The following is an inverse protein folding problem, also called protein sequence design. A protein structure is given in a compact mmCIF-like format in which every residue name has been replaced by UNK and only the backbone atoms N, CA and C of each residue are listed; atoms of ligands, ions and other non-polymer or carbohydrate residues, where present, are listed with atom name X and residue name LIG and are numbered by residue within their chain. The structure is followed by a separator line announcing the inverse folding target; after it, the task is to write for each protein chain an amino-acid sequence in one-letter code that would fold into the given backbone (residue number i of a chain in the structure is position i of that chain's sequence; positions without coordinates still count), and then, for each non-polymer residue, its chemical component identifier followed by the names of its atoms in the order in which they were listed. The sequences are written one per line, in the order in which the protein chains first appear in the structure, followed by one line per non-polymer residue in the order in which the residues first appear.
data_IF_939240220061
#
_entry.id   IF_939240220061
#
_cell.length_a   1.000
_cell.length_b   1.000
_cell.length_c   1.000
_cell.angle_alpha   90.00
_cell.angle_beta   90.00
_cell.angle_gamma   90.00
#
_symmetry.space_group_name_H-M   'P 1'
#
loop_
_entity.id
_entity.type
_entity.pdbx_description
1 polymer ?
#
# COMPACT_ATOMS: atom_id res chain seq x y z
N UNK A 1 -42.76 14.01 -14.74
CA UNK A 1 -43.58 13.07 -13.87
C UNK A 1 -42.57 13.30 -12.67
N UNK A 2 -43.02 13.91 -11.89
CA UNK A 2 -42.24 14.31 -10.58
C UNK A 2 -41.90 13.57 -9.34
N UNK A 3 -40.36 12.74 -9.19
CA UNK A 3 -40.44 12.16 -8.11
C UNK A 3 -39.69 12.86 -6.79
N UNK A 4 -40.32 12.98 -5.82
CA UNK A 4 -39.98 13.62 -4.18
C UNK A 4 -38.82 12.75 -3.84
N UNK A 5 -37.48 13.73 -3.15
CA UNK A 5 -36.70 13.83 -2.61
C UNK A 5 -36.51 13.56 -1.21
N UNK A 6 -36.70 12.14 -0.30
CA UNK A 6 -36.41 12.30 1.46
C UNK A 6 -35.57 12.87 2.10
N UNK A 7 -36.10 13.97 2.48
CA UNK A 7 -34.92 14.78 3.74
C UNK A 7 -35.01 13.57 4.78
N UNK A 8 -33.82 13.42 5.34
CA UNK A 8 -33.35 12.41 6.45
C UNK A 8 -33.00 14.03 7.57
N UNK A 9 -33.68 13.94 8.99
CA UNK A 9 -33.19 15.33 9.69
C UNK A 9 -32.49 14.04 11.03
N UNK A 10 -31.16 14.53 11.15
CA UNK A 10 -30.43 14.24 12.18
C UNK A 10 -31.15 14.93 13.59
N UNK A 11 -31.37 14.22 14.39
CA UNK A 11 -31.28 15.16 15.44
C UNK A 11 -30.18 14.56 16.52
N UNK A 12 -29.68 15.73 16.91
CA UNK A 12 -28.65 15.80 17.77
C UNK A 12 -28.77 15.56 19.37
N UNK A 13 -28.49 14.70 20.74
CA UNK A 13 -28.68 14.71 21.69
C UNK A 13 -27.55 15.25 22.45
N UNK A 14 -27.52 15.90 23.14
CA UNK A 14 -26.47 16.73 24.05
C UNK A 14 -26.70 16.12 25.67
N UNK A 15 -25.82 15.46 26.06
CA UNK A 15 -26.20 15.18 27.81
C UNK A 15 -24.48 15.18 28.03
N UNK A 16 -24.79 16.08 29.09
CA UNK A 16 -23.90 17.22 29.71
C UNK A 16 -23.29 15.73 31.25
N UNK A 17 -22.51 15.18 31.64
CA UNK A 17 -21.96 15.06 32.80
C UNK A 17 -21.35 15.65 34.02
N UNK A 18 -21.38 16.04 34.93
CA UNK A 18 -20.77 16.79 35.93
C UNK A 18 -19.50 16.40 36.10
N UNK A 19 -18.76 17.29 37.09
CA UNK A 19 -17.52 17.02 37.78
C UNK A 19 -18.17 17.15 38.92
N UNK A 20 -17.39 16.01 40.36
CA UNK A 20 -17.43 16.33 41.62
C UNK A 20 -15.55 16.34 41.78
N UNK A 21 -15.13 17.21 42.37
CA UNK A 21 -14.15 17.41 43.18
C UNK A 21 -14.03 17.13 44.83
N UNK A 22 -13.57 16.46 44.96
CA UNK A 22 -13.23 16.35 46.44
C UNK A 22 -11.94 16.01 47.12
N UNK A 23 -11.09 17.55 48.12
CA UNK A 23 -10.32 17.33 48.38
C UNK A 23 -9.95 17.28 49.82
N UNK A 24 -8.54 17.14 50.64
CA UNK A 24 -7.99 17.14 51.90
C UNK A 24 -8.41 15.68 52.40
N UNK A 25 -6.50 15.00 53.02
CA UNK A 25 -5.90 16.18 53.78
C UNK A 25 -4.57 15.33 53.71
N UNK A 26 -3.85 15.76 54.51
CA UNK A 26 -2.75 15.73 54.95
C UNK A 26 -2.32 15.11 56.48
N UNK A 27 -0.25 14.72 56.57
CA UNK A 27 0.13 14.49 57.60
C UNK A 27 -0.16 13.45 58.71
N UNK A 28 1.00 12.79 59.08
CA UNK A 28 2.06 13.27 59.96
C UNK A 28 2.92 11.55 59.97
N UNK A 29 4.00 11.60 60.07
CA UNK A 29 4.88 10.74 60.68
C UNK A 29 5.32 10.66 61.73
N UNK A 30 5.71 9.96 63.07
CA UNK A 30 6.90 9.76 63.09
C UNK A 30 7.70 8.42 63.82
N UNK A 31 8.30 7.64 63.19
CA UNK A 31 9.95 6.80 64.05
C UNK A 31 9.53 5.87 64.98
N UNK A 32 10.55 4.86 64.55
CA UNK A 32 11.22 4.00 65.48
C UNK A 32 10.76 2.75 66.34
N UNK A 33 10.92 1.64 65.95
CA UNK A 33 12.25 1.09 66.55
C UNK A 33 12.39 -0.16 66.68
N UNK A 34 13.90 -1.24 66.07
CA UNK A 34 14.24 -2.15 66.24
C UNK A 34 13.53 -3.28 66.91
N UNK A 35 13.49 -4.63 66.60
CA UNK A 35 14.37 -5.80 66.76
C UNK A 35 14.41 -6.84 66.37
N UNK A 36 15.75 -7.74 65.63
CA UNK A 36 15.81 -9.13 65.55
C UNK A 36 14.99 -9.90 65.09
N UNK A 37 15.40 -10.83 64.31
CA UNK A 37 15.64 -12.44 64.12
C UNK A 37 14.59 -13.53 64.38
N UNK A 38 14.51 -14.29 63.18
CA UNK A 38 14.82 -15.54 62.89
C UNK A 38 14.49 -16.10 61.76
N UNK A 39 14.86 -15.96 60.66
CA UNK A 39 14.81 -17.79 59.84
C UNK A 39 13.94 -18.74 59.93
N UNK A 40 13.32 -18.70 59.01
CA UNK A 40 13.06 -19.89 58.11
C UNK A 40 12.48 -19.96 56.83
N UNK A 41 13.11 -21.21 56.16
CA UNK A 41 12.93 -21.29 54.57
C UNK A 41 11.71 -21.76 53.75
N UNK A 42 11.45 -20.74 52.50
CA UNK A 42 10.83 -21.25 51.33
C UNK A 42 9.68 -22.25 51.57
N UNK A 43 8.59 -22.23 50.17
CA UNK A 43 9.41 -22.01 48.89
C UNK A 43 8.38 -21.05 47.70
N UNK A 44 9.62 -21.24 46.58
CA UNK A 44 9.19 -21.03 45.36
C UNK A 44 7.78 -20.80 44.99
N UNK A 45 7.11 -19.85 44.99
CA UNK A 45 5.74 -19.50 44.55
C UNK A 45 6.08 -18.58 43.04
N UNK A 46 6.52 -19.03 42.12
CA UNK A 46 5.86 -18.35 40.92
C UNK A 46 4.71 -18.05 40.88
N UNK A 47 4.45 -16.97 40.14
CA UNK A 47 3.14 -16.26 39.93
C UNK A 47 2.40 -17.15 38.64
N UNK A 48 1.26 -17.68 38.81
CA UNK A 48 0.60 -18.39 37.55
C UNK A 48 -0.30 -17.68 36.48
N UNK A 49 0.00 -16.03 37.07
CA UNK A 49 -0.61 -15.11 36.26
C UNK A 49 0.76 -14.90 34.94
N UNK A 50 1.77 -15.21 35.21
CA UNK A 50 2.22 -14.75 33.94
C UNK A 50 2.23 -16.16 32.91
N UNK A 51 2.02 -17.39 33.46
CA UNK A 51 1.85 -18.18 32.47
C UNK A 51 0.07 -18.33 31.79
N UNK A 52 -0.32 -18.20 32.43
CA UNK A 52 -2.02 -17.64 31.93
C UNK A 52 -1.98 -16.89 30.58
N UNK A 53 -1.18 -16.25 30.96
CA UNK A 53 -1.27 -14.30 29.86
C UNK A 53 -0.67 -15.35 28.78
N UNK A 54 0.50 -15.87 28.67
CA UNK A 54 1.32 -16.60 27.44
C UNK A 54 0.74 -17.38 26.73
N UNK A 55 -0.15 -18.27 27.50
CA UNK A 55 -1.19 -19.53 27.06
C UNK A 55 -2.42 -18.66 26.34
N UNK A 56 -2.67 -18.05 26.30
CA UNK A 56 -3.78 -16.88 25.90
C UNK A 56 -3.51 -16.33 25.25
N UNK A 57 -2.41 -15.73 24.95
CA UNK A 57 -1.56 -14.72 23.25
C UNK A 57 -1.59 -15.88 22.74
N UNK A 58 -0.59 -17.00 22.68
CA UNK A 58 -0.29 -18.22 22.03
C UNK A 58 -2.10 -18.83 21.65
N UNK A 59 -2.92 -18.94 22.49
CA UNK A 59 -3.91 -19.51 22.00
C UNK A 59 -4.35 -18.85 21.36
N UNK A 60 -4.52 -17.55 21.03
CA UNK A 60 -5.28 -15.99 20.81
C UNK A 60 -4.60 -15.96 19.09
N UNK A 61 -3.32 -16.55 18.62
CA UNK A 61 -2.56 -16.15 17.72
C UNK A 61 -2.71 -17.93 17.56
N UNK A 62 -2.76 -18.86 17.83
CA UNK A 62 -3.43 -19.82 17.12
C UNK A 62 -4.61 -19.89 16.34
N UNK A 63 -5.56 -19.01 17.28
CA UNK A 63 -7.30 -19.12 16.54
C UNK A 63 -7.13 -18.22 15.24
N UNK A 64 -6.23 -17.17 15.31
CA UNK A 64 -6.09 -16.16 13.64
C UNK A 64 -4.91 -16.91 12.80
N UNK A 65 -5.09 -18.14 12.67
CA UNK A 65 -3.93 -18.85 12.08
C UNK A 65 -4.89 -20.12 11.54
N UNK A 66 -6.14 -20.42 12.07
CA UNK A 66 -6.84 -21.82 11.83
C UNK A 66 -7.76 -21.35 10.65
N UNK A 67 -7.15 -22.30 9.79
CA UNK A 67 -7.90 -22.82 8.22
C UNK A 67 -8.66 -23.62 8.81
N UNK A 68 -9.92 -23.43 7.49
CA UNK A 68 -9.97 -23.26 6.24
C UNK A 68 -10.67 -21.21 6.79
N UNK A 69 -10.20 -20.56 5.08
CA UNK A 69 -10.16 -19.55 5.50
C UNK A 69 -11.08 -18.62 4.28
N UNK A 70 -11.89 -17.78 4.21
CA UNK A 70 -12.60 -17.32 3.33
C UNK A 70 -12.36 -16.12 2.96
N UNK A 71 -11.83 -16.00 1.73
CA UNK A 71 -11.27 -14.07 1.54
C UNK A 71 -12.23 -13.53 0.53
N UNK A 72 -12.60 -12.26 0.02
CA UNK A 72 -13.50 -11.71 -0.86
C UNK A 72 -12.36 -11.14 -1.59
N UNK A 73 -12.62 -11.00 -2.90
CA UNK A 73 -12.10 -11.06 -4.44
C UNK A 73 -13.19 -10.44 -5.40
N UNK A 74 -12.86 -9.77 -6.53
CA UNK A 74 -13.52 -9.58 -7.75
C UNK A 74 -14.36 -10.73 -8.17
N UNK A 75 -13.72 -11.60 -8.06
CA UNK A 75 -14.87 -12.91 -8.51
C UNK A 75 -15.17 -13.60 -7.40
N UNK A 76 -15.21 -13.01 -6.44
CA UNK A 76 -16.39 -13.83 -5.52
C UNK A 76 -15.52 -13.79 -4.64
N UNK A 77 -16.04 -15.19 -3.41
CA UNK A 77 -15.83 -15.78 -1.88
C UNK A 77 -14.40 -17.09 -2.72
N UNK A 78 -13.20 -16.41 -2.27
CA UNK A 78 -12.17 -17.93 -2.44
C UNK A 78 -12.12 -18.93 -0.69
N UNK A 79 -12.52 -19.84 -0.54
CA UNK A 79 -12.31 -20.76 0.18
C UNK A 79 -11.07 -21.10 0.66
N UNK A 80 -10.20 -21.15 0.93
CA UNK A 80 -8.65 -21.43 1.13
C UNK A 80 -8.95 -22.50 2.40
N UNK A 81 -8.44 -24.12 1.91
CA UNK A 81 -8.85 -25.11 3.01
C UNK A 81 -7.47 -25.32 4.52
N UNK A 82 -6.41 -25.05 3.43
CA UNK A 82 -5.14 -25.35 4.41
C UNK A 82 -4.25 -24.01 4.15
N UNK A 83 -3.63 -23.49 5.12
CA UNK A 83 -2.31 -22.62 5.01
C UNK A 83 -1.71 -23.17 3.64
N UNK A 84 -1.47 -21.95 2.84
CA UNK A 84 -0.98 -22.56 1.48
C UNK A 84 0.86 -23.18 2.06
N UNK A 85 1.41 -23.84 1.24
CA UNK A 85 2.48 -24.46 1.26
C UNK A 85 3.49 -24.03 -0.47
N UNK A 86 2.55 -23.87 -1.18
CA UNK A 86 2.65 -23.86 -2.09
C UNK A 86 2.15 -22.34 -3.49
N UNK A 87 2.57 -21.40 -2.90
CA UNK A 87 2.14 -19.90 -3.94
C UNK A 87 3.01 -19.82 -4.92
N UNK A 88 1.56 -19.92 -6.34
CA UNK A 88 2.27 -19.01 -7.38
C UNK A 88 1.77 -18.20 -7.56
N UNK A 89 2.49 -16.92 -7.95
CA UNK A 89 2.45 -15.71 -7.98
C UNK A 89 2.31 -15.20 -9.86
N UNK A 90 1.63 -14.48 -10.34
CA UNK A 90 1.24 -13.87 -11.90
C UNK A 90 0.89 -12.51 -11.05
N UNK A 91 1.74 -11.73 -10.25
CA UNK A 91 1.49 -10.16 -10.44
C UNK A 91 3.17 -9.90 -9.30
N UNK A 92 3.20 -8.62 -9.89
CA UNK A 92 5.03 -7.93 -9.44
C UNK A 92 4.22 -7.43 -8.45
N UNK A 93 3.19 -7.36 -8.39
CA UNK A 93 2.63 -6.14 -6.65
C UNK A 93 2.30 -6.98 -5.78
N UNK A 94 1.69 -8.15 -5.89
CA UNK A 94 1.00 -9.19 -4.89
C UNK A 94 2.37 -9.81 -4.48
N UNK A 95 3.31 -10.69 -5.67
CA UNK A 95 4.83 -10.61 -5.12
C UNK A 95 5.27 -10.12 -4.21
N UNK A 96 5.51 -8.58 -4.14
CA UNK A 96 5.94 -7.55 -3.18
C UNK A 96 5.66 -7.73 -2.15
N UNK A 97 4.42 -7.69 -1.70
CA UNK A 97 3.25 -8.01 -1.02
C UNK A 97 3.34 -8.90 -0.36
N UNK A 98 3.31 -10.21 -1.04
CA UNK A 98 3.87 -11.77 -0.09
C UNK A 98 4.89 -11.58 0.46
N UNK A 99 5.82 -11.34 -0.23
CA UNK A 99 7.48 -11.60 0.91
C UNK A 99 7.28 -10.41 1.93
N UNK A 100 6.60 -8.50 1.49
CA UNK A 100 6.63 -8.06 2.60
C UNK A 100 6.37 -8.72 3.99
N UNK A 101 4.63 -9.39 3.46
CA UNK A 101 4.08 -9.83 5.01
C UNK A 101 4.35 -11.11 5.25
N UNK A 102 5.91 -11.50 5.14
CA UNK A 102 6.62 -12.76 5.40
C UNK A 102 6.08 -14.16 4.90
N UNK A 103 5.24 -14.24 3.39
CA UNK A 103 5.09 -15.34 3.30
C UNK A 103 5.62 -15.44 1.91
N UNK A 104 6.83 -15.21 1.78
CA UNK A 104 8.02 -15.98 0.72
C UNK A 104 8.62 -16.87 0.53
N UNK A 105 8.58 -17.79 1.67
CA UNK A 105 8.87 -19.35 1.89
C UNK A 105 7.86 -20.45 1.61
N UNK A 106 6.82 -19.65 1.46
CA UNK A 106 5.08 -20.28 0.92
C UNK A 106 5.64 -20.17 -0.61
N UNK A 107 6.03 -19.36 -1.56
CA UNK A 107 5.93 -18.95 -2.67
C UNK A 107 7.43 -19.88 -4.07
N UNK A 108 6.54 -20.79 -4.64
CA UNK A 108 7.29 -21.39 -5.41
C UNK A 108 7.86 -20.87 -6.94
N UNK A 109 6.67 -20.31 -7.50
CA UNK A 109 6.94 -19.79 -8.87
C UNK A 109 6.56 -17.82 -8.73
N UNK A 110 7.01 -17.32 -9.13
CA UNK A 110 6.15 -16.25 -9.96
C UNK A 110 6.47 -15.85 -10.97
N UNK A 111 6.08 -15.24 -11.80
CA UNK A 111 5.78 -14.45 -13.53
C UNK A 111 7.36 -13.68 -14.02
N UNK A 112 7.47 -13.85 -14.79
CA UNK A 112 8.50 -12.80 -15.68
C UNK A 112 8.82 -11.18 -15.37
N UNK A 113 7.71 -10.95 -14.79
CA UNK A 113 7.84 -9.50 -14.58
C UNK A 113 8.01 -9.35 -12.84
N UNK A 114 8.03 -10.33 -12.11
CA UNK A 114 8.03 -10.33 -10.45
C UNK A 114 9.68 -10.50 -10.37
N UNK A 115 10.19 -9.27 -10.28
CA UNK A 115 11.72 -9.04 -10.00
C UNK A 115 12.31 -8.56 -8.58
N UNK A 116 11.12 -8.14 -7.77
CA UNK A 116 11.50 -7.80 -6.26
C UNK A 116 10.51 -9.14 -5.24
N UNK A 117 11.10 -9.07 -4.56
CA UNK A 117 12.52 -9.03 -3.84
C UNK A 117 13.17 -9.90 -5.00
N UNK A 118 14.89 -9.60 -5.13
CA UNK A 118 15.98 -10.55 -5.42
C UNK A 118 15.47 -11.98 -5.30
N UNK A 119 15.12 -12.52 -4.04
CA UNK A 119 15.04 -14.05 -3.79
C UNK A 119 13.64 -14.49 -4.59
N UNK A 120 13.11 -13.45 -4.71
CA UNK A 120 11.81 -14.11 -5.78
C UNK A 120 11.86 -15.29 -6.86
N UNK A 121 11.37 -16.05 -6.86
CA UNK A 121 11.94 -17.67 -7.80
C UNK A 121 11.10 -16.80 -9.01
N UNK A 122 11.63 -16.10 -9.77
CA UNK A 122 11.21 -15.69 -11.18
C UNK A 122 11.09 -17.03 -11.86
N UNK A 123 10.28 -16.92 -13.19
CA UNK A 123 10.07 -17.92 -14.16
C UNK A 123 10.16 -17.30 -15.45
N UNK A 124 9.64 -18.11 -16.24
CA UNK A 124 8.78 -17.90 -17.62
C UNK A 124 7.11 -17.53 -17.77
N UNK A 125 6.71 -17.95 -16.29
CA UNK A 125 5.17 -17.47 -16.41
C UNK A 125 5.23 -16.47 -16.69
N UNK A 126 3.78 -16.40 -17.39
CA UNK A 126 3.07 -14.97 -17.81
C UNK A 126 2.24 -14.30 -16.71
N UNK A 127 2.04 -13.41 -16.21
CA UNK A 127 0.63 -12.73 -16.14
C UNK A 127 -0.36 -12.49 -17.38
N UNK A 128 0.30 -12.05 -18.30
CA UNK A 128 -1.16 -11.59 -19.17
C UNK A 128 -1.41 -12.40 -20.00
N UNK A 129 -0.87 -13.85 -20.01
CA UNK A 129 -0.95 -14.81 -21.06
C UNK A 129 -0.81 -16.22 -20.34
N UNK A 130 -1.11 -16.36 -19.25
CA UNK A 130 -0.99 -17.60 -18.89
C UNK A 130 -1.29 -19.50 -19.29
N UNK A 131 -0.26 -20.08 -18.52
CA UNK A 131 -0.07 -21.08 -19.55
C UNK A 131 -0.63 -22.30 -18.30
N UNK A 132 -2.26 -22.53 -17.99
CA UNK A 132 -2.98 -23.59 -17.43
C UNK A 132 -1.92 -24.58 -16.28
N UNK A 133 -1.11 -25.46 -17.52
CA UNK A 133 -0.13 -26.19 -18.01
C UNK A 133 1.15 -26.11 -17.09
N UNK A 134 1.52 -25.18 -17.15
CA UNK A 134 2.57 -24.62 -16.70
C UNK A 134 2.39 -24.51 -15.60
N UNK A 135 1.67 -23.75 -15.22
CA UNK A 135 0.94 -23.16 -13.54
C UNK A 135 1.01 -24.42 -12.81
N UNK A 136 0.17 -25.40 -13.15
CA UNK A 136 -0.35 -26.59 -12.60
C UNK A 136 1.51 -27.41 -12.40
N UNK A 137 2.30 -27.46 -13.56
CA UNK A 137 3.87 -27.86 -12.96
C UNK A 137 4.79 -27.60 -11.64
N UNK A 138 3.54 -26.49 -10.92
CA UNK A 138 4.51 -26.13 -9.73
C UNK A 138 3.85 -26.63 -9.03
N UNK A 139 2.43 -27.26 -9.16
CA UNK A 139 1.53 -27.86 -7.78
C UNK A 139 1.58 -27.15 -6.81
N UNK A 140 0.46 -25.68 -6.98
CA UNK A 140 0.12 -24.78 -6.42
C UNK A 140 -0.78 -25.51 -5.32
N UNK A 141 -0.91 -24.60 -4.24
CA UNK A 141 -2.34 -24.91 -3.42
C UNK A 141 -3.17 -23.56 -3.27
N UNK A 142 -2.10 -22.50 -3.60
CA UNK A 142 -2.76 -21.05 -4.17
C UNK A 142 -2.06 -20.82 -5.41
N UNK A 143 -2.97 -19.77 -5.83
CA UNK A 143 -2.83 -19.44 -7.15
C UNK A 143 -3.06 -17.48 -6.71
N UNK A 144 -2.19 -16.52 -7.28
CA UNK A 144 -2.29 -14.95 -6.78
C UNK A 144 -2.28 -14.68 -8.12
N UNK A 145 -3.73 -13.59 -8.67
CA UNK A 145 -3.11 -12.76 -10.02
C UNK A 145 -3.94 -11.59 -9.55
N UNK A 146 -3.33 -10.80 -10.42
CA UNK A 146 -3.78 -9.21 -10.40
C UNK A 146 -5.60 -9.22 -11.35
N UNK A 147 -6.08 -10.00 -12.33
CA UNK A 147 -7.28 -9.87 -12.90
C UNK A 147 -7.19 -11.23 -13.26
N UNK A 148 -8.04 -11.84 -14.57
CA UNK A 148 -8.47 -13.10 -14.62
C UNK A 148 -8.31 -12.67 -16.33
N UNK A 149 -6.81 -13.25 -17.14
CA UNK A 149 -7.13 -13.00 -17.93
C UNK A 149 -7.51 -14.34 -18.17
N UNK A 150 -7.93 -14.82 -19.52
CA UNK A 150 -8.40 -16.08 -20.67
C UNK A 150 -9.77 -17.23 -19.58
N UNK A 151 -10.20 -16.56 -18.61
CA UNK A 151 -10.79 -17.14 -17.42
C UNK A 151 -9.77 -18.57 -17.20
N UNK A 152 -8.68 -17.93 -16.23
CA UNK A 152 -7.97 -18.92 -15.76
C UNK A 152 -8.20 -18.85 -13.97
N UNK A 153 -9.32 -18.01 -13.33
CA UNK A 153 -9.87 -18.72 -12.14
C UNK A 153 -10.54 -19.92 -12.01
N UNK A 154 -11.05 -19.85 -13.46
CA UNK A 154 -12.28 -20.65 -14.12
C UNK A 154 -11.68 -22.24 -14.25
N UNK A 155 -10.49 -22.28 -14.78
CA UNK A 155 -9.67 -23.01 -15.06
C UNK A 155 -8.99 -23.87 -13.91
N UNK A 156 -8.55 -22.92 -13.22
CA UNK A 156 -7.59 -23.57 -12.02
C UNK A 156 -9.11 -23.87 -10.91
N UNK A 157 -10.03 -23.35 -11.08
CA UNK A 157 -10.78 -23.55 -9.71
C UNK A 157 -11.51 -25.62 -10.06
N UNK A 158 -11.37 -25.54 -11.10
CA UNK A 158 -11.78 -26.62 -11.94
C UNK A 158 -10.85 -27.83 -11.81
N UNK A 159 -9.72 -27.72 -11.41
CA UNK A 159 -8.46 -28.44 -10.54
C UNK A 159 -8.54 -28.17 -8.48
N UNK A 160 -9.84 -27.60 -8.59
CA UNK A 160 -9.50 -27.85 -6.99
C UNK A 160 -8.07 -26.96 -6.46
N UNK A 161 -8.14 -25.88 -7.22
CA UNK A 161 -6.87 -24.94 -6.94
C UNK A 161 -7.58 -23.22 -6.92
N UNK A 162 -7.80 -23.05 -5.25
CA UNK A 162 -8.32 -21.93 -5.02
C UNK A 162 -7.31 -21.10 -5.77
N UNK A 163 -7.61 -19.61 -6.37
CA UNK A 163 -7.03 -18.80 -7.27
C UNK A 163 -7.10 -17.20 -6.45
N UNK A 164 -7.02 -16.17 -5.68
CA UNK A 164 -7.02 -15.08 -5.16
C UNK A 164 -6.60 -14.06 -6.27
N UNK A 165 -7.76 -12.88 -6.53
CA UNK A 165 -7.31 -12.13 -7.35
C UNK A 165 -7.07 -11.10 -6.52
N UNK A 166 -6.07 -10.47 -6.59
CA UNK A 166 -5.20 -9.05 -5.68
C UNK A 166 -4.91 -7.97 -6.75
N UNK A 167 -6.08 -7.14 -7.02
CA UNK A 167 -6.09 -6.21 -8.35
C UNK A 167 -5.26 -5.21 -8.14
N UNK A 168 -5.06 -3.95 -8.75
CA UNK A 168 -4.40 -2.75 -9.24
C UNK A 168 -5.18 -1.81 -7.83
N UNK A 169 -5.43 -1.24 -6.92
CA UNK A 169 -6.17 -0.28 -5.55
C UNK A 169 -6.50 0.38 -5.97
N UNK A 170 -7.50 1.32 -6.02
CA UNK A 170 -8.03 2.46 -6.80
C UNK A 170 -7.38 3.51 -5.81
N UNK A 171 -7.10 3.39 -4.80
CA UNK A 171 -6.50 4.35 -3.74
C UNK A 171 -5.36 3.80 -3.03
N UNK A 172 -4.47 4.41 -1.72
CA UNK A 172 -3.67 4.03 -0.95
C UNK A 172 -4.40 3.12 -0.03
N UNK A 173 -5.27 3.42 0.84
CA UNK A 173 -6.00 2.50 1.43
C UNK A 173 -7.04 1.87 0.98
N UNK A 174 -7.01 1.41 -0.33
CA UNK A 174 -7.59 -0.09 -0.54
C UNK A 174 -6.94 -1.05 -0.61
N UNK A 175 -5.30 -0.53 -1.28
CA UNK A 175 -4.30 -1.37 -1.42
C UNK A 175 -3.98 -2.26 0.09
N UNK A 176 -3.97 -1.32 1.59
CA UNK A 176 -3.36 -2.03 2.53
C UNK A 176 -5.03 -3.09 2.41
N UNK A 177 -6.12 -3.03 2.42
CA UNK A 177 -7.24 -3.96 2.40
C UNK A 177 -6.65 -4.77 1.48
N UNK A 178 -5.60 -4.81 0.38
CA UNK A 178 -5.57 -6.03 -0.42
C UNK A 178 -4.54 -6.79 0.31
N UNK A 179 -3.46 -6.09 0.97
CA UNK A 179 -2.49 -6.41 2.29
C UNK A 179 -2.84 -7.77 2.90
N UNK A 180 -4.03 -6.96 3.94
CA UNK A 180 -4.72 -7.56 4.59
C UNK A 180 -5.43 -9.15 4.02
N UNK A 181 -6.48 -8.83 2.90
CA UNK A 181 -6.88 -9.80 2.28
C UNK A 181 -5.51 -10.76 1.70
N UNK A 182 -4.76 -10.65 1.60
CA UNK A 182 -3.15 -11.27 1.11
C UNK A 182 -2.57 -12.12 2.72
N UNK A 183 -2.77 -11.21 3.52
CA UNK A 183 -2.33 -11.95 4.87
C UNK A 183 -3.37 -13.12 5.83
N UNK A 184 -4.43 -13.04 5.80
CA UNK A 184 -5.51 -13.54 5.97
C UNK A 184 -5.57 -15.10 4.68
N UNK A 185 -4.94 -15.12 3.78
CA UNK A 185 -5.42 -15.92 2.49
C UNK A 185 -3.85 -16.54 3.27
N UNK A 186 -2.78 -16.23 3.53
CA UNK A 186 -1.43 -16.81 3.33
C UNK A 186 -1.05 -17.67 5.14
N UNK A 187 -2.05 -16.99 5.96
CA UNK A 187 -2.10 -17.29 7.70
C UNK A 187 -0.79 -16.59 8.00
N UNK A 188 -0.82 -15.11 7.28
CA UNK A 188 0.22 -14.27 7.54
C UNK A 188 -0.44 -12.81 8.35
N UNK A 189 -1.29 -13.38 9.00
CA UNK A 189 -2.30 -12.18 9.53
C UNK A 189 -1.71 -11.14 10.63
N UNK A 190 -0.65 -11.46 11.60
CA UNK A 190 0.00 -10.95 12.25
C UNK A 190 0.90 -9.72 11.43
N UNK A 191 1.80 -10.61 10.74
CA UNK A 191 3.02 -10.32 10.00
C UNK A 191 2.75 -8.88 8.97
N UNK A 192 1.36 -9.29 7.96
CA UNK A 192 0.53 -8.39 7.12
C UNK A 192 0.07 -7.04 8.25
N UNK A 193 -0.54 -7.10 9.32
CA UNK A 193 -0.82 -5.92 10.12
C UNK A 193 0.41 -5.09 10.76
N UNK A 194 1.63 -5.63 11.02
CA UNK A 194 3.04 -5.30 11.09
C UNK A 194 3.33 -4.64 9.75
N UNK A 195 3.15 -4.92 8.56
CA UNK A 195 4.16 -4.39 7.59
C UNK A 195 2.74 -3.10 6.86
N UNK A 196 1.94 -3.43 7.20
CA UNK A 196 0.82 -2.54 7.23
C UNK A 196 0.84 -0.98 7.76
N UNK A 197 0.78 -1.00 9.57
CA UNK A 197 1.26 -0.12 10.15
C UNK A 197 2.81 0.33 9.96
N UNK A 198 3.80 -0.28 9.42
CA UNK A 198 5.07 0.48 8.81
C UNK A 198 4.85 1.32 8.11
N UNK A 199 3.99 0.02 6.83
CA UNK A 199 4.14 1.49 5.47
C UNK A 199 2.99 2.55 6.05
N UNK A 200 2.36 2.48 6.53
CA UNK A 200 1.39 4.32 7.10
C UNK A 200 2.44 4.64 7.49
N UNK A 201 2.85 4.10 8.47
CA UNK A 201 3.92 5.78 9.36
C UNK A 201 4.83 6.08 8.72
N UNK A 202 5.23 5.16 7.40
CA UNK A 202 6.20 5.82 6.47
C UNK A 202 5.96 6.61 5.28
N UNK A 203 4.91 6.31 4.67
CA UNK A 203 3.59 7.54 4.03
C UNK A 203 3.54 8.51 4.73
N UNK A 204 2.82 8.13 5.68
CA UNK A 204 2.49 9.57 6.69
C UNK A 204 4.32 10.67 7.13
N UNK A 205 5.24 10.07 6.99
CA UNK A 205 6.25 10.79 7.48
C UNK A 205 6.83 11.44 5.81
N UNK A 206 6.64 10.79 4.74
CA UNK A 206 7.24 10.93 3.82
C UNK A 206 6.15 12.35 3.13
N UNK A 207 4.60 11.91 3.57
CA UNK A 207 3.68 13.12 3.23
C UNK A 207 3.86 14.27 4.00
N UNK A 208 4.07 14.11 4.90
CA UNK A 208 4.61 15.60 5.88
C UNK A 208 5.58 15.86 5.55
N UNK A 209 6.40 15.57 5.07
CA UNK A 209 7.94 16.11 4.53
C UNK A 209 7.40 17.48 3.11
N UNK A 210 6.44 17.20 2.22
CA UNK A 210 5.88 17.42 1.46
C UNK A 210 5.97 19.02 1.56
N UNK A 211 5.78 19.75 0.55
CA UNK A 211 5.72 21.70 0.79
C UNK A 211 3.89 21.95 0.10
N UNK A 212 3.14 21.25 0.86
CA UNK A 212 1.27 21.22 0.56
C UNK A 212 1.06 22.46 0.22
N UNK A 213 2.00 23.61 0.33
CA UNK A 213 1.18 24.83 0.54
C UNK A 213 1.79 25.56 -1.63
N UNK A 214 3.16 24.84 -1.82
CA UNK A 214 3.34 24.97 -2.38
C UNK A 214 2.62 25.52 -3.92
N UNK A 215 1.78 24.63 -4.41
CA UNK A 215 0.64 24.76 -5.40
C UNK A 215 1.35 24.19 -6.92
N UNK A 216 2.28 23.60 -6.72
CA UNK A 216 3.40 22.57 -7.26
C UNK A 216 2.28 21.87 -8.78
N UNK A 217 2.68 22.75 -9.85
CA UNK A 217 2.29 21.84 -11.05
C UNK A 217 2.82 21.10 -11.51
N UNK A 218 2.49 19.48 -11.41
CA UNK A 218 3.20 18.37 -11.60
C UNK A 218 2.40 17.33 -12.88
N UNK A 219 3.61 17.22 -13.51
CA UNK A 219 3.00 16.44 -15.01
C UNK A 219 3.87 14.82 -15.03
N UNK A 220 2.58 13.98 -14.67
CA UNK A 220 3.77 12.51 -14.72
C UNK A 220 3.32 12.16 -16.38
N UNK A 221 4.76 11.81 -16.95
CA UNK A 221 4.25 11.30 -18.32
C UNK A 221 4.89 9.32 -18.19
N UNK A 222 3.55 8.48 -18.69
CA UNK A 222 3.38 7.48 -18.90
C UNK A 222 4.39 6.85 -19.64
N UNK A 223 4.37 7.53 -21.18
CA UNK A 223 4.63 7.06 -22.32
C UNK A 223 4.87 8.09 -23.38
N UNK A 224 5.41 8.06 -24.24
CA UNK A 224 5.79 8.89 -25.73
C UNK A 224 4.46 9.11 -26.19
N UNK A 225 3.67 8.83 -25.46
CA UNK A 225 2.36 9.34 -26.36
C UNK A 225 1.58 9.93 -25.50
N UNK A 226 2.09 10.19 -24.25
CA UNK A 226 1.44 11.60 -23.51
C UNK A 226 0.55 11.47 -22.62
N UNK A 227 0.20 9.95 -22.19
CA UNK A 227 -0.69 9.09 -21.19
C UNK A 227 0.15 9.82 -20.04
N UNK A 228 -1.28 10.08 -18.63
CA UNK A 228 -0.64 10.24 -17.76
C UNK A 228 -1.47 9.91 -17.13
N UNK A 229 -1.03 9.76 -15.18
CA UNK A 229 -1.75 9.44 -14.33
C UNK A 229 -2.51 10.69 -13.88
N UNK A 230 -4.39 10.98 -13.49
CA UNK A 230 -4.54 11.43 -12.73
C UNK A 230 -4.90 11.60 -11.51
N UNK A 231 -5.53 12.45 -10.56
CA UNK A 231 -5.92 12.55 -9.52
C UNK A 231 -6.79 11.83 -8.99
N UNK A 232 -7.21 10.62 -9.88
CA UNK A 232 -8.21 9.65 -10.03
C UNK A 232 -7.84 8.61 -10.14
N UNK A 233 -6.65 8.27 -10.27
CA UNK A 233 -5.31 7.27 -9.67
C UNK A 233 -4.59 7.36 -8.75
N UNK A 234 -4.19 5.61 -8.06
CA UNK A 234 -3.68 5.84 -6.66
C UNK A 234 -2.56 6.79 -6.63
N UNK A 235 -1.52 6.54 -7.85
CA UNK A 235 -0.23 7.39 -7.73
C UNK A 235 -0.75 8.64 -8.15
N UNK A 236 -1.92 9.53 -8.63
CA UNK A 236 -2.43 10.61 -8.85
C UNK A 236 -2.76 11.36 -7.23
N UNK A 237 -3.49 10.29 -6.86
CA UNK A 237 -3.93 10.50 -5.30
C UNK A 237 -2.65 11.16 -4.00
N UNK A 238 -1.66 10.08 -4.60
CA UNK A 238 -0.31 10.19 -3.58
C UNK A 238 0.08 11.80 -4.09
N UNK A 239 0.42 11.89 -5.03
CA UNK A 239 0.62 13.52 -5.40
C UNK A 239 -0.45 14.56 -5.15
N UNK A 240 -1.63 14.29 -4.91
CA UNK A 240 -3.05 15.48 -4.36
C UNK A 240 -2.48 15.73 -3.21
N UNK A 241 -2.42 14.48 -2.60
CA UNK A 241 -2.20 14.22 -0.78
C UNK A 241 -0.79 14.87 -0.34
N UNK A 242 -0.29 15.53 -1.38
CA UNK A 242 1.19 16.14 -1.43
C UNK A 242 0.76 17.76 -1.58
N UNK A 243 0.01 17.69 -2.02
CA UNK A 243 -0.87 19.14 -2.12
C UNK A 243 -0.10 19.81 -3.86
N UNK A 244 0.22 18.48 -4.57
CA UNK A 244 0.52 19.34 -5.79
C UNK A 244 -0.65 19.49 -7.14
N UNK A 245 -0.70 20.37 -7.93
CA UNK A 245 -1.74 20.35 -8.75
C UNK A 245 -1.49 19.43 -9.81
N UNK A 246 -2.17 18.45 -9.90
CA UNK A 246 -1.89 17.42 -11.13
C UNK A 246 -2.40 17.95 -12.55
N UNK A 247 -1.50 18.97 -13.69
CA UNK A 247 -2.37 19.25 -14.94
C UNK A 247 -3.05 17.52 -15.84
N UNK A 248 -3.24 16.71 -15.40
CA UNK A 248 -3.29 15.67 -16.26
C UNK A 248 -5.40 16.11 -15.89
N UNK A 249 -5.52 16.23 -14.79
CA UNK A 249 -7.18 16.15 -13.68
C UNK A 249 -7.98 17.23 -15.01
N UNK A 250 -7.12 17.78 -15.33
CA UNK A 250 -8.61 18.33 -17.11
C UNK A 250 -8.76 17.75 -17.82
N UNK A 251 -7.77 16.20 -17.95
CA UNK A 251 -8.02 16.21 -19.54
C UNK A 251 -9.01 14.80 -18.95
N UNK A 252 -9.06 14.52 -17.88
CA UNK A 252 -9.91 13.25 -17.02
C UNK A 252 -11.41 13.76 -16.75
N UNK A 253 -12.30 14.12 -17.41
CA UNK A 253 -13.60 14.19 -16.88
C UNK A 253 -14.26 13.34 -16.72
N UNK A 254 -14.04 11.99 -16.91
CA UNK A 254 -14.64 10.60 -16.89
C UNK A 254 -14.00 9.90 -15.39
N UNK A 255 -12.50 10.76 -14.98
CA UNK A 255 -12.15 10.11 -13.92
C UNK A 255 -11.59 8.60 -14.04
N UNK A 256 -10.91 8.31 -15.59
CA UNK A 256 -10.91 7.19 -15.79
C UNK A 256 -9.17 6.96 -15.36
N UNK A 257 -8.43 8.21 -14.21
CA UNK A 257 -7.29 7.97 -13.71
C UNK A 257 -5.61 7.84 -14.62
N UNK A 258 -6.21 7.49 -15.75
CA UNK A 258 -4.98 7.62 -16.94
C UNK A 258 -5.37 8.50 -18.32
N UNK A 259 -5.62 10.09 -18.52
CA UNK A 259 -6.18 10.53 -19.47
C UNK A 259 -4.45 10.84 -20.57
N UNK A 260 -5.13 10.42 -21.49
CA UNK A 260 -4.27 11.07 -22.93
C UNK A 260 -3.77 12.60 -22.73
N UNK A 261 -3.11 13.22 -23.05
CA UNK A 261 -2.99 14.51 -22.95
C UNK A 261 -2.69 15.13 -23.99
N UNK A 262 -2.59 16.21 -25.34
CA UNK A 262 -1.88 16.74 -25.95
C UNK A 262 -0.68 17.87 -25.58
N UNK A 263 0.31 17.58 -26.48
CA UNK A 263 1.58 18.33 -26.50
C UNK A 263 1.37 19.54 -26.10
N UNK A 264 0.27 20.22 -26.94
CA UNK A 264 0.08 21.65 -26.62
C UNK A 264 -0.88 21.83 -24.90
N UNK A 265 -1.60 21.06 -24.89
CA UNK A 265 -1.97 21.23 -23.49
C UNK A 265 -1.04 21.09 -22.55
N UNK A 266 -0.23 20.16 -22.29
CA UNK A 266 1.25 19.85 -21.27
C UNK A 266 1.97 21.34 -21.18
N UNK A 267 2.07 21.93 -22.21
CA UNK A 267 3.04 23.36 -22.30
C UNK A 267 2.33 24.51 -22.38
N UNK A 268 0.89 24.51 -22.14
CA UNK A 268 0.28 25.42 -21.69
C UNK A 268 -0.18 25.64 -20.77
N UNK A 269 -0.28 24.31 -19.88
CA UNK A 269 -0.29 23.75 -18.21
C UNK A 269 1.16 23.93 -17.34
N UNK A 270 1.93 24.43 -18.58
CA UNK A 270 3.49 24.35 -17.69
C UNK A 270 3.75 24.10 -16.63
N UNK A 271 3.89 22.94 -16.49
CA UNK A 271 4.24 21.84 -15.56
C UNK A 271 5.59 22.50 -14.71
N UNK A 272 5.92 22.83 -13.64
CA UNK A 272 7.02 23.02 -12.57
C UNK A 272 7.91 21.75 -12.10
N UNK A 273 7.15 20.75 -12.51
CA UNK A 273 8.17 19.18 -11.87
C UNK A 273 7.15 18.11 -13.37
N UNK A 274 8.04 18.05 -13.65
CA UNK A 274 7.65 16.47 -14.66
C UNK A 274 8.69 15.27 -14.36
N UNK A 275 7.72 14.45 -14.27
CA UNK A 275 8.14 12.93 -13.40
C UNK A 275 8.34 11.71 -14.99
N UNK A 276 8.80 10.90 -15.28
CA UNK A 276 8.63 9.90 -16.40
C UNK A 276 9.21 8.43 -15.82
N UNK A 277 8.75 7.60 -16.19
CA UNK A 277 9.38 6.33 -15.58
C UNK A 277 11.00 5.97 -15.98
N UNK A 278 11.42 5.05 -15.70
CA UNK A 278 12.73 4.30 -16.27
C UNK A 278 12.94 3.66 -16.96
N UNK A 279 11.13 2.69 -17.50
CA UNK A 279 11.47 1.90 -18.82
C UNK A 279 11.02 2.51 -19.73
N UNK A 280 10.77 4.02 -19.89
CA UNK A 280 10.89 4.54 -21.25
C UNK A 280 12.25 4.77 -22.40
N UNK A 281 11.93 4.45 -23.10
CA UNK A 281 12.65 4.45 -24.44
C UNK A 281 14.03 5.96 -24.79
N UNK A 282 13.31 6.91 -23.81
CA UNK A 282 13.88 8.56 -23.96
C UNK A 282 14.27 8.91 -22.51
N UNK A 283 14.89 9.54 -22.31
CA UNK A 283 15.54 10.23 -21.53
C UNK A 283 15.19 11.71 -20.95
N UNK A 284 15.42 12.50 -20.25
CA UNK A 284 14.74 13.63 -19.00
C UNK A 284 15.51 14.77 -20.38
N UNK A 285 16.72 14.58 -21.00
CA UNK A 285 17.24 15.31 -22.41
C UNK A 285 16.59 15.35 -23.23
N UNK A 286 15.75 14.04 -23.74
CA UNK A 286 15.50 13.86 -24.98
C UNK A 286 13.77 14.89 -24.46
N UNK A 287 13.09 14.55 -23.51
CA UNK A 287 12.15 15.65 -22.97
C UNK A 287 12.42 16.89 -22.81
N UNK A 288 13.36 17.09 -22.44
CA UNK A 288 13.82 18.82 -22.63
C UNK A 288 14.22 19.19 -23.50
N UNK A 289 14.25 18.60 -24.91
CA UNK A 289 14.75 18.83 -26.09
C UNK A 289 13.83 19.07 -27.26
N UNK A 290 12.23 18.24 -26.51
CA UNK A 290 10.92 18.45 -27.37
C UNK A 290 10.73 19.80 -27.81
N UNK A 291 10.25 20.03 -29.31
CA UNK A 291 10.04 21.32 -29.95
C UNK A 291 8.93 21.91 -29.06
N UNK A 292 9.20 23.66 -28.49
CA UNK A 292 8.02 24.08 -27.96
C UNK A 292 8.28 23.59 -26.03
N UNK A 293 9.16 23.02 -26.18
CA UNK A 293 8.81 22.74 -24.19
C UNK A 293 9.92 23.68 -23.81
N UNK A 294 11.03 24.14 -24.32
CA UNK A 294 12.09 25.03 -23.95
C UNK A 294 11.45 26.19 -23.12
N UNK A 295 9.80 26.24 -23.13
CA UNK A 295 9.26 27.12 -22.74
C UNK A 295 8.65 27.28 -20.88
N UNK A 296 8.46 25.20 -20.85
CA UNK A 296 7.78 24.97 -20.18
C UNK A 296 8.84 25.12 -18.49
N UNK A 297 8.57 25.71 -17.48
CA UNK A 297 9.02 25.08 -16.01
C UNK A 297 9.85 24.46 -16.05
N UNK A 298 9.36 23.32 -16.20
CA UNK A 298 10.01 22.54 -15.50
C UNK A 298 11.00 22.32 -16.29
N UNK A 299 11.23 22.41 -17.36
CA UNK A 299 12.77 22.19 -18.63
C UNK A 299 13.39 23.12 -18.04
N UNK A 300 12.96 24.35 -18.07
CA UNK A 300 13.98 25.90 -17.93
C UNK A 300 14.61 25.83 -16.89
N UNK A 301 14.01 24.88 -15.58
CA UNK A 301 14.93 24.73 -14.51
C UNK A 301 15.09 23.71 -13.88
N UNK A 302 15.28 22.69 -14.87
CA UNK A 302 15.81 21.50 -15.10
C UNK A 302 15.12 20.27 -14.39
N UNK A 303 13.86 20.45 -13.69
CA UNK A 303 12.91 19.35 -13.06
C UNK A 303 12.14 18.69 -13.61
N UNK A 304 12.92 17.82 -14.55
CA UNK A 304 12.45 16.40 -14.61
C UNK A 304 13.29 15.41 -13.88
N UNK A 305 12.28 14.51 -13.70
CA UNK A 305 13.09 13.17 -12.44
C UNK A 305 12.94 12.41 -13.47
N UNK A 306 13.40 10.99 -13.08
CA UNK A 306 13.02 9.75 -13.52
C UNK A 306 12.83 8.75 -12.24
N UNK A 307 11.76 8.12 -12.00
CA UNK A 307 11.22 7.08 -11.32
C UNK A 307 11.76 5.69 -11.72
N UNK A 308 11.94 5.12 -10.76
CA UNK A 308 11.79 3.63 -10.82
C UNK A 308 10.31 3.37 -11.03
N UNK A 309 9.77 2.60 -12.51
CA UNK A 309 8.96 2.55 -13.00
C UNK A 309 8.48 1.46 -12.36
N UNK A 310 8.89 0.14 -11.72
CA UNK A 310 8.08 -0.86 -10.94
C UNK A 310 7.70 -0.33 -9.89
N UNK A 311 8.32 0.54 -9.21
CA UNK A 311 7.69 1.28 -7.78
C UNK A 311 6.81 2.58 -7.59
N UNK A 312 7.11 2.78 -9.09
CA UNK A 312 6.01 4.03 -9.54
C UNK A 312 4.23 3.40 -10.19
N UNK A 313 4.61 2.45 -10.85
CA UNK A 313 3.74 1.45 -11.43
C UNK A 313 3.19 0.06 -10.48
N UNK A 314 3.44 -0.17 -9.47
CA UNK A 314 3.30 -1.25 -8.65
C UNK A 314 2.59 -0.43 -7.17
N UNK A 315 1.64 -0.43 -6.48
CA UNK A 315 1.11 -0.93 -5.40
C UNK A 315 1.35 -1.79 -4.80
N UNK A 316 2.38 -1.38 -3.62
CA UNK A 316 3.22 -2.24 -2.73
C UNK A 316 4.16 -1.66 -1.79
N UNK A 317 4.73 -2.27 -1.33
CA UNK A 317 5.86 -2.08 0.40
C UNK A 317 6.89 -0.88 -0.35
N UNK A 318 6.77 -1.00 -1.09
CA UNK A 318 7.86 0.22 -1.97
C UNK A 318 7.36 1.88 -2.30
N UNK A 319 6.18 1.62 -2.37
CA UNK A 319 5.23 3.45 -2.71
C UNK A 319 5.87 3.92 -1.16
N UNK A 320 6.30 4.13 -0.08
CA UNK A 320 6.91 5.12 0.86
C UNK A 320 7.93 5.52 0.12
N UNK A 321 8.82 4.92 -0.80
CA UNK A 321 9.89 5.05 -1.53
C UNK A 321 10.08 6.43 -2.90
N UNK A 322 8.84 5.66 -3.41
CA UNK A 322 7.96 6.97 -4.30
C UNK A 322 8.12 8.46 -3.63
N UNK A 323 6.63 8.18 -2.42
CA UNK A 323 6.58 9.39 -1.54
C UNK A 323 7.71 10.25 -1.12
N UNK A 324 8.72 9.71 -0.99
CA UNK A 324 10.13 10.48 0.05
C UNK A 324 10.52 11.08 -1.48
N UNK A 325 10.67 10.57 -2.78
CA UNK A 325 11.54 11.18 -4.09
C UNK A 325 10.35 12.01 -4.64
N UNK A 326 9.78 12.16 -4.56
CA UNK A 326 8.42 12.94 -4.91
C UNK A 326 8.35 14.22 -4.03
N UNK A 327 8.48 13.76 -2.69
CA UNK A 327 8.16 15.01 -1.18
C UNK A 327 9.76 16.12 -1.79
N UNK A 328 10.59 15.12 -2.07
CA UNK A 328 12.35 15.67 -2.32
C UNK A 328 12.12 17.03 -3.70
N UNK A 329 11.99 16.25 -4.49
CA UNK A 329 11.36 16.40 -5.36
C UNK A 329 10.81 18.17 -5.67
N UNK A 330 9.37 17.84 -4.97
CA UNK A 330 8.58 19.19 -4.94
C UNK A 330 9.17 20.08 -4.35
N UNK A 331 9.70 20.11 -3.27
CA UNK A 331 10.44 20.84 -1.86
C UNK A 331 11.60 21.60 -2.89
N UNK A 332 12.33 20.01 -3.49
CA UNK A 332 13.49 21.77 -4.55
C UNK A 332 12.59 22.59 -5.11
N UNK A 333 11.78 22.04 -5.76
CA UNK A 333 10.91 22.93 -6.95
C UNK A 333 10.13 24.49 -5.91
N UNK A 334 9.86 23.68 -4.52
CA UNK A 334 9.58 24.97 -4.01
C UNK A 334 10.55 26.37 -3.57
N UNK A 335 11.84 25.88 -3.06
CA UNK A 335 12.79 26.49 -2.87
C UNK A 335 13.81 26.52 -3.38
N UNK A 336 13.57 27.34 -4.71
CA UNK A 336 14.69 26.99 -5.87
C UNK A 336 15.97 27.83 -5.18
N UNK A 337 17.06 26.95 -5.43
CA UNK A 337 18.73 26.94 -4.97
C UNK A 337 19.02 28.57 -5.27
N UNK A 338 19.13 29.35 -4.17
CA UNK A 338 19.18 31.03 -4.07
C UNK A 338 20.03 31.15 -5.36
N UNK A 339 19.86 32.13 -6.53
CA UNK A 339 21.19 32.64 -7.03
C UNK A 339 22.03 33.44 -6.59
#
# INVERSE_FOLDING_TARGET
MSMSRPTFRFATALTAAALVLTACGAQDDPEQTRDAAQESASPDHEPAEAQETAAEAESDKAALEDFPVTVDTPAGEVTIEARPERIVSLSPAATEILFAIGAGDQVVAVDDYSNYPPEAPTTDLSGYDPNVEAIVGYEPDLVVIAYDPNELVASLTALDIPVVINPAPVDVESGYDDMAVLGLATGQVDEAASAISQMRSEMEEGLAAAPTDAQIRVYHELDDTFFSASSHSYIGSVYAAMGAVNIADDADPDRTGYPQLTEEAIIAADPQLIIIPSDVSYTAEDVAARPGWSEVSAVKNGNIIVVDSDISSRWGPRLPQLVDLVADALTSVAVPAGR
#
